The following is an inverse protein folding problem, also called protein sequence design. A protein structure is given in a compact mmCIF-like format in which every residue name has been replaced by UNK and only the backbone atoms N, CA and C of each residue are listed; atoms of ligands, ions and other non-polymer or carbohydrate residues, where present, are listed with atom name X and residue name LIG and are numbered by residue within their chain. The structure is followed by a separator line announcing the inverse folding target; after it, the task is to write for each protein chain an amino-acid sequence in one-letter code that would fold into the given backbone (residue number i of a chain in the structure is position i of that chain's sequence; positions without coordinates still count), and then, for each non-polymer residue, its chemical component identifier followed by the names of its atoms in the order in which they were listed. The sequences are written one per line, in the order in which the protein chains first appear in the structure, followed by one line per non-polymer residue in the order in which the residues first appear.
data_IF_150793244511
#
_entry.id   IF_150793244511
#
_cell.length_a   1.000
_cell.length_b   1.000
_cell.length_c   1.000
_cell.angle_alpha   90.00
_cell.angle_beta   90.00
_cell.angle_gamma   90.00
#
_symmetry.space_group_name_H-M   'P 1'
#
loop_
_entity.id
_entity.type
_entity.pdbx_description
1 polymer ?
#
# COMPACT_ATOMS: atom_id res chain seq x y z
N UNK A 1 -2.73 17.26 7.23
CA UNK A 1 -2.84 16.74 5.73
C UNK A 1 -3.33 15.73 5.75
N UNK A 2 -4.73 14.64 4.96
CA UNK A 2 -4.24 13.19 4.90
C UNK A 2 -3.96 12.94 3.49
N UNK A 3 -2.78 12.44 3.21
CA UNK A 3 -2.03 11.64 2.14
C UNK A 3 -2.64 10.42 1.56
N UNK A 4 -2.67 9.87 0.56
CA UNK A 4 -3.46 8.70 -0.07
C UNK A 4 -2.45 8.46 -0.73
N UNK A 5 -1.94 7.20 -0.64
CA UNK A 5 -1.03 7.03 -1.61
C UNK A 5 -1.57 5.68 -2.66
N UNK A 6 -1.29 5.82 -3.48
CA UNK A 6 -1.51 4.95 -4.89
C UNK A 6 -0.13 4.34 -5.52
N UNK A 7 -0.56 3.10 -5.69
CA UNK A 7 0.66 2.18 -6.88
C UNK A 7 0.58 1.33 -6.97
N UNK A 8 0.82 0.58 -8.14
CA UNK A 8 0.20 -0.31 -8.99
C UNK A 8 0.38 -1.52 -7.76
N UNK A 9 -0.61 -2.47 -7.81
CA UNK A 9 -1.02 -3.81 -6.68
C UNK A 9 -1.07 -4.48 -7.66
N UNK A 10 -1.90 -5.09 -8.12
CA UNK A 10 -2.54 -6.39 -8.61
C UNK A 10 -1.40 -6.55 -10.22
N UNK A 11 -0.35 -5.95 -11.12
CA UNK A 11 -0.03 -5.81 -12.12
C UNK A 11 1.95 -6.09 -11.54
N UNK A 12 1.86 -5.23 -9.94
CA UNK A 12 3.12 -6.28 -9.30
C UNK A 12 3.26 -7.08 -8.75
N UNK A 13 2.02 -8.09 -8.39
CA UNK A 13 2.13 -9.16 -7.44
C UNK A 13 3.02 -10.11 -8.38
N UNK A 14 3.41 -11.17 -7.26
CA UNK A 14 4.63 -12.28 -7.77
C UNK A 14 3.67 -13.27 -7.51
N UNK A 15 4.27 -14.42 -8.54
CA UNK A 15 3.33 -15.28 -8.46
C UNK A 15 2.81 -16.21 -7.10
N UNK A 16 3.57 -15.95 -5.57
CA UNK A 16 3.23 -15.78 -4.18
C UNK A 16 2.24 -14.99 -4.27
N UNK A 17 1.44 -14.34 -5.07
CA UNK A 17 0.38 -13.06 -4.48
C UNK A 17 0.89 -11.99 -3.59
N UNK A 18 2.25 -11.83 -3.42
CA UNK A 18 2.90 -10.48 -2.73
C UNK A 18 3.59 -10.11 -3.52
N UNK A 19 3.48 -8.63 -3.30
CA UNK A 19 4.41 -7.45 -3.93
C UNK A 19 5.81 -8.19 -3.51
N UNK A 20 6.78 -7.77 -4.51
CA UNK A 20 8.20 -7.96 -4.46
C UNK A 20 8.86 -6.66 -3.42
N UNK A 21 9.56 -7.40 -2.24
CA UNK A 21 9.95 -6.88 -0.80
C UNK A 21 10.58 -5.41 -1.16
N UNK A 22 11.25 -5.40 -2.53
CA UNK A 22 11.91 -3.27 -2.92
C UNK A 22 11.07 -2.56 -2.93
N UNK A 23 9.91 -3.18 -3.43
CA UNK A 23 8.58 -2.39 -3.60
C UNK A 23 7.37 -1.56 -2.06
N UNK A 24 7.97 -2.87 -1.32
CA UNK A 24 7.25 -2.67 -0.02
C UNK A 24 8.07 -2.14 0.52
N UNK A 25 9.35 -1.98 0.92
CA UNK A 25 10.27 -0.76 1.26
C UNK A 25 10.50 0.29 0.86
N UNK A 26 9.93 0.82 -0.14
CA UNK A 26 9.88 1.69 -1.10
C UNK A 26 8.67 2.31 -0.54
N UNK A 27 7.40 1.53 -0.02
CA UNK A 27 6.45 2.04 -0.31
C UNK A 27 6.16 2.49 1.59
N UNK A 28 7.08 1.81 2.69
CA UNK A 28 7.40 2.01 3.76
C UNK A 28 8.44 3.28 4.20
N UNK A 29 9.12 3.32 3.32
CA UNK A 29 10.19 4.57 3.67
C UNK A 29 9.22 5.81 3.55
N UNK A 30 8.66 6.09 2.21
CA UNK A 30 7.88 6.81 1.66
C UNK A 30 6.59 7.37 2.55
N UNK A 31 5.79 6.44 2.72
CA UNK A 31 4.88 6.61 4.55
C UNK A 31 5.60 7.45 5.01
N UNK A 32 6.52 6.61 5.69
CA UNK A 32 7.34 7.24 7.01
C UNK A 32 7.66 8.52 6.93
N UNK A 33 8.78 9.25 5.87
CA UNK A 33 8.58 10.27 5.56
C UNK A 33 7.46 11.11 5.66
N UNK A 34 6.72 11.03 5.20
CA UNK A 34 4.94 11.71 5.17
C UNK A 34 4.64 12.27 6.63
N UNK A 35 4.72 10.83 7.37
CA UNK A 35 4.15 10.80 8.44
C UNK A 35 4.94 11.51 9.32
N UNK A 36 6.23 11.74 9.69
CA UNK A 36 6.92 12.61 10.05
C UNK A 36 6.89 14.33 9.67
N UNK A 37 6.82 14.23 8.85
CA UNK A 37 6.34 15.65 8.11
C UNK A 37 5.35 16.16 8.94
N UNK A 38 4.02 15.12 9.55
CA UNK A 38 3.15 15.33 10.50
C UNK A 38 1.60 15.19 9.44
N UNK A 39 1.65 14.26 8.51
CA UNK A 39 0.64 14.41 7.42
C UNK A 39 -0.09 12.64 7.84
N UNK A 40 -1.28 12.45 8.00
CA UNK A 40 -1.72 11.25 8.22
C UNK A 40 -1.91 10.68 6.73
N UNK A 41 -1.46 9.44 6.80
CA UNK A 41 -0.83 8.83 5.36
C UNK A 41 -1.67 7.02 5.01
N UNK A 42 -2.49 7.09 4.02
CA UNK A 42 -3.15 5.84 4.00
C UNK A 42 -2.82 5.56 2.97
N UNK A 43 -2.27 3.64 3.15
CA UNK A 43 -1.12 3.19 2.09
C UNK A 43 -2.57 1.58 1.97
N UNK A 44 -3.27 1.29 1.32
CA UNK A 44 -3.59 0.24 0.89
C UNK A 44 -2.73 -1.32 0.60
N UNK A 45 -1.92 -1.09 0.03
CA UNK A 45 -0.68 -2.10 0.08
C UNK A 45 -0.45 -2.53 1.76
N UNK A 46 -0.38 -2.05 2.42
CA UNK A 46 0.25 -2.11 3.96
C UNK A 46 -1.13 -2.69 4.28
N UNK A 47 -2.56 -1.61 4.51
CA UNK A 47 -3.78 -2.54 5.04
C UNK A 47 -4.06 -3.74 4.47
N UNK A 48 -3.75 -4.40 2.92
CA UNK A 48 -4.00 -5.33 2.39
C UNK A 48 -2.99 -6.57 2.43
N UNK A 49 -2.09 -6.25 3.37
CA UNK A 49 -0.81 -7.16 3.88
C UNK A 49 -0.11 -7.54 2.69
N UNK A 50 0.13 -6.64 1.77
CA UNK A 50 1.00 -6.88 0.71
C UNK A 50 0.42 -7.34 -0.22
N UNK A 51 -0.98 -8.04 -0.34
CA UNK A 51 -1.16 -8.97 -1.15
C UNK A 51 -1.82 -10.33 -0.49
N UNK A 52 -1.93 -10.24 0.66
CA UNK A 52 -1.97 -11.32 1.47
C UNK A 52 -3.46 -11.60 1.73
N UNK A 53 -4.48 -10.19 1.80
CA UNK A 53 -5.68 -10.38 2.43
C UNK A 53 -6.00 -8.78 1.36
N UNK A 54 -6.24 -9.28 -0.49
CA UNK A 54 -6.90 -8.24 -0.79
C UNK A 54 -8.13 -8.36 -0.99
N UNK A 55 -8.57 -6.80 -0.40
CA UNK A 55 -9.94 -6.77 -0.50
C UNK A 55 -10.80 -6.47 -2.21
N UNK A 56 -11.98 -7.23 -1.94
CA UNK A 56 -13.11 -7.07 -2.99
C UNK A 56 -13.60 -4.98 -3.67
N UNK A 57 -12.97 -5.02 -4.50
CA UNK A 57 -12.96 -3.44 -5.20
C UNK A 57 -14.72 -2.80 -4.76
N UNK A 58 -15.37 -3.67 -3.80
CA UNK A 58 -16.93 -3.06 -3.90
C UNK A 58 -16.43 -2.74 -2.28
N UNK A 59 -15.84 -3.39 -1.13
CA UNK A 59 -14.97 -2.79 0.02
C UNK A 59 -14.58 -1.85 -0.04
N UNK A 60 -13.73 -1.41 -1.08
CA UNK A 60 -12.92 0.09 -1.26
C UNK A 60 -13.61 1.44 -1.85
N UNK A 61 -14.85 0.81 -2.20
CA UNK A 61 -15.86 1.93 -2.94
C UNK A 61 -16.68 2.43 -1.84
N UNK A 62 -16.73 2.24 -0.83
CA UNK A 62 -18.15 2.81 0.22
C UNK A 62 -16.89 3.15 1.56
#
# INVERSE_FOLDING_TARGET
MKIFIAYPFTSKLQKNGLLPKEYIEELITLKKVLEDMGHEVVLAHEREKWGKNLLPPEICTK
#
